data_IF_533064004361
#
_entry.id   IF_533064004361
#
_cell.length_a   1.000
_cell.length_b   1.000
_cell.length_c   1.000
_cell.angle_alpha   90.00
_cell.angle_beta   90.00
_cell.angle_gamma   90.00
#
_symmetry.space_group_name_H-M   'P 1'
#
loop_
_entity.id
_entity.type
_entity.pdbx_description
1 polymer ?
#
# COMPACT_ATOMS: atom_id res chain seq x y z
N UNK A 1 -29.51 14.03 17.64
CA UNK A 1 -28.97 13.40 18.97
C UNK A 1 -28.07 14.50 19.28
N UNK A 2 -28.45 14.98 20.31
CA UNK A 2 -27.04 16.15 21.40
C UNK A 2 -25.68 15.21 21.61
N UNK A 3 -24.66 16.15 21.85
CA UNK A 3 -23.45 15.82 22.09
C UNK A 3 -23.60 15.44 23.21
N UNK A 4 -24.11 14.90 24.00
CA UNK A 4 -23.99 14.85 25.55
C UNK A 4 -23.56 13.77 26.17
N UNK A 5 -23.55 13.99 27.76
CA UNK A 5 -22.68 12.29 28.13
C UNK A 5 -23.54 11.30 28.18
N UNK A 6 -24.65 11.71 28.26
CA UNK A 6 -25.96 10.47 28.50
C UNK A 6 -26.29 9.31 26.60
N UNK A 7 -26.31 10.10 25.62
CA UNK A 7 -25.98 10.02 24.74
C UNK A 7 -24.35 9.21 24.46
N UNK A 8 -23.60 9.61 24.75
CA UNK A 8 -22.28 8.72 24.70
C UNK A 8 -21.60 8.05 25.97
N UNK A 9 -22.85 7.60 26.65
CA UNK A 9 -23.08 6.18 28.01
C UNK A 9 -23.86 5.31 27.00
N UNK A 10 -24.99 6.01 26.64
CA UNK A 10 -25.95 4.92 25.48
C UNK A 10 -25.16 4.53 24.66
N UNK A 11 -24.85 5.08 23.86
CA UNK A 11 -23.39 4.39 22.86
C UNK A 11 -22.37 3.84 23.18
N UNK A 12 -22.22 3.93 24.06
CA UNK A 12 -21.02 3.29 25.06
C UNK A 12 -21.48 1.70 25.43
N UNK A 13 -22.55 1.37 26.15
CA UNK A 13 -23.39 0.29 26.24
C UNK A 13 -23.78 -0.43 25.37
N UNK A 14 -24.30 0.19 24.30
CA UNK A 14 -24.36 -0.77 23.17
C UNK A 14 -23.59 -1.31 22.19
N UNK A 15 -22.09 -0.58 21.89
CA UNK A 15 -21.08 -0.90 21.14
C UNK A 15 -20.32 -2.08 22.89
N UNK A 16 -20.01 -1.90 23.83
CA UNK A 16 -20.10 -3.07 24.81
C UNK A 16 -20.79 -4.15 24.40
N UNK A 17 -22.09 -4.11 24.12
CA UNK A 17 -23.12 -5.60 23.74
C UNK A 17 -22.54 -5.86 22.92
N UNK A 18 -22.05 -4.96 21.40
CA UNK A 18 -21.73 -5.94 20.66
C UNK A 18 -20.53 -6.80 20.08
N UNK A 19 -20.19 -7.09 21.43
CA UNK A 19 -18.64 -7.55 21.82
C UNK A 19 -19.06 -8.59 22.58
N UNK A 20 -20.38 -8.61 22.75
CA UNK A 20 -20.76 -10.27 23.46
C UNK A 20 -20.77 -11.37 23.03
N UNK A 21 -20.46 -12.21 23.30
CA UNK A 21 -19.60 -13.84 22.45
C UNK A 21 -21.80 -14.63 22.16
N UNK A 22 -22.68 -13.83 23.08
CA UNK A 22 -24.20 -14.38 23.09
C UNK A 22 -24.77 -13.43 21.88
N UNK A 23 -25.17 -14.32 20.89
CA UNK A 23 -26.07 -13.45 19.71
C UNK A 23 -27.49 -13.23 20.22
N UNK A 24 -27.83 -13.45 21.07
CA UNK A 24 -29.23 -12.82 21.90
C UNK A 24 -28.74 -11.33 22.33
N UNK A 25 -27.58 -11.26 22.68
CA UNK A 25 -27.42 -9.84 23.52
C UNK A 25 -27.03 -8.77 22.28
N UNK A 26 -26.04 -9.49 21.27
CA UNK A 26 -25.32 -8.65 20.58
C UNK A 26 -26.07 -8.30 19.43
N UNK A 27 -27.05 -9.47 18.82
CA UNK A 27 -27.95 -8.76 17.21
C UNK A 27 -29.07 -7.59 17.66
N UNK A 28 -29.71 -7.73 19.10
CA UNK A 28 -29.94 -6.79 19.27
C UNK A 28 -29.47 -5.35 19.73
N UNK A 29 -28.27 -5.56 19.78
CA UNK A 29 -27.22 -4.20 20.05
C UNK A 29 -26.68 -3.60 18.86
N UNK A 30 -26.51 -4.49 17.85
CA UNK A 30 -26.62 -4.16 16.48
C UNK A 30 -27.56 -3.69 15.47
N UNK A 31 -28.99 -3.94 15.85
CA UNK A 31 -29.63 -3.60 15.85
C UNK A 31 -30.18 -2.17 16.04
N UNK A 32 -30.28 -1.94 17.10
CA UNK A 32 -30.28 -0.68 18.00
C UNK A 32 -29.68 0.49 17.27
N UNK A 33 -28.37 -0.04 17.42
CA UNK A 33 -27.00 1.05 16.44
C UNK A 33 -27.64 1.67 15.48
N UNK A 34 -28.02 0.59 14.21
CA UNK A 34 -28.55 0.91 13.10
C UNK A 34 -29.92 1.55 13.24
N UNK A 35 -30.56 1.86 14.30
CA UNK A 35 -32.08 2.50 13.98
C UNK A 35 -31.19 3.68 14.30
N UNK A 36 -29.98 4.05 15.09
CA UNK A 36 -29.84 5.42 15.74
C UNK A 36 -29.00 5.94 14.55
N UNK A 37 -28.76 5.56 13.79
CA UNK A 37 -27.68 5.93 12.85
C UNK A 37 -27.99 6.92 11.96
N UNK A 38 -29.27 6.97 11.83
CA UNK A 38 -30.17 7.92 10.88
C UNK A 38 -30.31 9.83 11.69
N UNK A 39 -29.88 9.46 12.60
CA UNK A 39 -30.02 11.17 13.72
C UNK A 39 -28.94 11.56 13.55
N UNK A 40 -28.93 13.49 13.59
CA UNK A 40 -27.88 13.75 13.83
C UNK A 40 -26.86 13.71 14.66
N UNK A 41 -25.42 13.81 14.46
CA UNK A 41 -24.74 13.93 15.11
C UNK A 41 -24.59 12.66 15.82
N UNK A 42 -24.77 11.65 15.18
CA UNK A 42 -24.62 10.12 15.70
C UNK A 42 -23.15 9.70 14.96
N UNK A 43 -22.42 10.08 13.94
CA UNK A 43 -20.98 10.20 13.70
C UNK A 43 -20.04 11.24 14.53
N UNK A 44 -20.11 12.43 15.20
CA UNK A 44 -19.95 13.28 16.15
C UNK A 44 -19.62 12.52 17.48
N UNK A 45 -20.89 11.69 17.57
CA UNK A 45 -20.67 11.11 19.05
C UNK A 45 -19.55 9.64 18.77
N UNK A 46 -19.57 9.13 17.95
CA UNK A 46 -18.70 8.29 17.78
C UNK A 46 -17.05 8.72 18.00
N UNK A 47 -16.85 9.89 17.00
CA UNK A 47 -15.82 10.82 17.29
C UNK A 47 -15.27 11.05 18.55
N UNK A 48 -16.16 11.36 18.95
CA UNK A 48 -15.95 12.07 20.67
C UNK A 48 -16.01 10.78 21.28
N UNK A 49 -16.33 9.97 21.27
CA UNK A 49 -15.72 8.37 22.29
C UNK A 49 -14.68 8.23 22.03
N UNK A 50 -14.25 7.92 20.40
CA UNK A 50 -12.79 7.48 19.96
C UNK A 50 -12.09 8.55 20.74
N UNK A 51 -12.21 9.89 21.06
CA UNK A 51 -11.35 11.05 21.59
C UNK A 51 -11.13 10.62 23.26
N UNK A 52 -12.72 10.34 23.57
CA UNK A 52 -12.44 11.10 25.35
C UNK A 52 -12.44 9.41 25.97
N UNK A 53 -12.93 7.99 24.92
CA UNK A 53 -13.33 7.25 26.33
C UNK A 53 -11.85 6.51 26.93
N UNK A 54 -11.20 6.08 27.53
CA UNK A 54 -10.38 5.87 28.76
C UNK A 54 -10.54 4.10 28.39
N UNK A 55 -11.72 3.59 27.60
CA UNK A 55 -11.75 1.92 27.21
C UNK A 55 -11.00 1.86 25.80
N UNK A 56 -9.98 1.15 25.16
CA UNK A 56 -9.43 0.95 24.03
C UNK A 56 -10.46 0.28 23.38
N UNK A 57 -10.72 -0.92 24.17
CA UNK A 57 -11.87 -1.76 23.12
C UNK A 57 -12.65 -0.96 22.96
N UNK A 58 -13.98 -0.06 23.38
CA UNK A 58 -14.75 0.89 22.87
C UNK A 58 -13.97 1.53 21.88
N UNK A 59 -13.11 2.28 22.06
CA UNK A 59 -12.63 3.22 21.23
C UNK A 59 -12.52 2.50 19.84
N UNK A 60 -11.83 1.46 19.66
CA UNK A 60 -11.49 0.68 18.64
C UNK A 60 -13.05 0.23 18.03
N UNK A 61 -14.32 -0.16 18.67
CA UNK A 61 -15.52 -0.54 18.28
C UNK A 61 -15.71 1.27 17.67
N UNK A 62 -15.55 2.00 18.43
CA UNK A 62 -16.33 3.24 17.74
C UNK A 62 -15.82 3.63 16.56
N UNK A 63 -14.61 3.32 16.48
CA UNK A 63 -13.68 3.48 14.64
C UNK A 63 -14.09 2.73 13.88
N UNK A 64 -14.27 1.19 14.52
CA UNK A 64 -15.08 0.11 12.96
C UNK A 64 -16.71 0.65 13.17
N UNK A 65 -17.71 1.16 13.74
CA UNK A 65 -18.99 1.48 13.46
C UNK A 65 -18.98 2.52 13.10
N UNK A 66 -17.97 3.48 13.44
CA UNK A 66 -17.85 4.73 12.29
C UNK A 66 -17.36 4.78 11.10
N UNK A 67 -16.20 3.71 10.69
CA UNK A 67 -16.05 3.63 9.48
C UNK A 67 -17.02 2.86 8.31
N UNK A 68 -17.37 1.78 9.20
CA UNK A 68 -19.11 1.00 8.18
C UNK A 68 -19.70 2.06 8.34
N UNK A 69 -20.02 2.84 9.11
CA UNK A 69 -21.06 4.08 8.84
C UNK A 69 -20.89 4.76 7.27
N UNK A 70 -19.89 5.71 7.36
CA UNK A 70 -18.96 6.17 6.29
C UNK A 70 -19.40 5.31 5.35
N UNK A 71 -18.81 4.25 5.24
CA UNK A 71 -18.93 3.42 4.08
C UNK A 71 -20.22 2.92 3.32
N UNK A 72 -21.41 2.98 4.35
CA UNK A 72 -22.89 2.69 3.66
C UNK A 72 -23.39 4.12 3.40
N UNK A 73 -23.49 4.98 4.24
CA UNK A 73 -23.89 6.44 4.16
C UNK A 73 -23.22 7.76 3.73
N UNK A 74 -22.03 7.66 3.13
CA UNK A 74 -21.61 9.07 2.89
C UNK A 74 -21.63 9.88 1.21
N UNK A 75 -21.46 8.54 0.73
CA UNK A 75 -22.06 8.61 -0.70
C UNK A 75 -23.46 9.09 -0.87
N UNK A 76 -23.81 9.84 -1.57
CA UNK A 76 -25.20 10.63 -1.86
C UNK A 76 -25.81 9.96 -3.00
N UNK A 77 -26.81 8.85 -2.74
CA UNK A 77 -27.48 8.05 -3.68
C UNK A 77 -28.82 9.02 -4.31
N UNK A 78 -29.40 8.82 -5.31
CA UNK A 78 -30.26 9.43 -5.71
C UNK A 78 -31.80 8.73 -5.12
N UNK A 79 -32.67 9.00 -4.83
CA UNK A 79 -33.91 8.40 -4.45
C UNK A 79 -33.70 7.92 -3.17
N UNK A 80 -32.52 8.09 -2.60
CA UNK A 80 -32.65 7.95 -1.01
C UNK A 80 -32.24 8.21 0.21
N UNK A 81 -32.93 8.71 1.21
CA UNK A 81 -32.59 9.69 2.07
C UNK A 81 -31.12 9.78 2.31
N UNK A 82 -30.56 10.94 2.68
CA UNK A 82 -29.32 11.02 3.28
C UNK A 82 -29.36 11.22 4.90
N UNK A 83 -28.52 10.21 5.64
CA UNK A 83 -28.34 9.89 6.45
C UNK A 83 -27.27 10.81 7.45
N UNK A 84 -26.48 11.63 6.50
CA UNK A 84 -25.68 12.26 6.95
C UNK A 84 -25.81 13.67 6.62
N UNK A 85 -25.92 14.44 8.01
CA UNK A 85 -26.48 16.19 7.53
C UNK A 85 -24.96 16.72 6.84
N UNK A 86 -25.01 17.59 6.27
CA UNK A 86 -23.95 18.64 5.36
C UNK A 86 -23.50 19.34 6.85
N UNK A 87 -24.13 19.46 8.00
CA UNK A 87 -23.32 20.13 9.08
C UNK A 87 -22.42 18.85 9.68
N UNK A 88 -23.06 17.25 9.65
CA UNK A 88 -21.87 16.64 10.31
C UNK A 88 -20.88 15.96 9.28
N UNK A 89 -21.21 16.19 8.26
CA UNK A 89 -19.96 16.38 7.09
C UNK A 89 -19.00 16.78 7.14
N UNK A 90 -19.06 18.54 7.53
CA UNK A 90 -18.33 19.59 7.34
C UNK A 90 -17.51 19.22 8.96
N UNK A 91 -18.18 19.26 9.85
CA UNK A 91 -17.64 18.46 11.15
C UNK A 91 -16.93 17.43 11.20
N UNK A 92 -16.96 16.31 10.57
CA UNK A 92 -16.37 15.07 10.37
C UNK A 92 -15.32 15.69 9.62
N UNK A 93 -15.33 16.30 8.44
CA UNK A 93 -14.26 16.94 7.50
C UNK A 93 -12.92 17.73 8.38
N UNK A 94 -13.69 18.23 9.42
CA UNK A 94 -12.98 19.31 10.23
C UNK A 94 -11.95 18.46 11.58
N UNK A 95 -12.14 17.49 11.60
CA UNK A 95 -11.70 16.47 12.96
C UNK A 95 -10.85 15.38 13.01
N UNK A 96 -11.41 14.69 11.71
CA UNK A 96 -11.09 12.95 11.65
C UNK A 96 -9.74 13.39 11.15
N UNK A 97 -9.09 13.77 10.72
CA UNK A 97 -7.44 13.83 10.35
C UNK A 97 -6.75 14.11 11.40
N UNK A 98 -7.38 15.16 12.18
CA UNK A 98 -6.50 15.68 13.64
C UNK A 98 -6.83 14.33 14.46
N UNK A 99 -8.06 13.70 14.47
CA UNK A 99 -7.81 12.35 15.71
C UNK A 99 -7.43 11.38 14.95
N UNK A 100 -7.07 10.57 13.68
CA UNK A 100 -6.28 9.80 13.02
C UNK A 100 -4.90 10.07 13.24
N UNK A 101 -4.50 11.26 13.27
CA UNK A 101 -2.52 11.32 13.88
C UNK A 101 -2.70 11.36 15.30
N UNK A 102 -3.38 11.69 16.04
CA UNK A 102 -3.49 11.57 17.76
C UNK A 102 -4.13 10.04 18.15
N UNK A 103 -4.25 8.87 17.10
CA UNK A 103 -4.82 8.04 17.45
C UNK A 103 -3.76 6.90 17.74
N UNK A 104 -4.20 5.79 18.08
CA UNK A 104 -2.53 4.53 18.38
C UNK A 104 -3.07 4.11 16.71
N UNK A 105 -1.91 2.90 16.55
CA UNK A 105 -2.31 2.79 15.24
C UNK A 105 -3.43 1.59 14.57
N UNK A 106 -4.02 0.72 15.60
CA UNK A 106 -4.97 0.09 15.05
C UNK A 106 -6.41 0.71 14.72
N UNK A 107 -6.89 2.19 15.58
CA UNK A 107 -7.85 3.26 15.24
C UNK A 107 -7.36 3.87 13.95
N UNK A 108 -6.08 4.74 13.93
CA UNK A 108 -5.60 5.31 12.68
C UNK A 108 -5.74 4.40 11.27
N UNK A 109 -5.66 3.04 11.32
CA UNK A 109 -6.02 2.30 10.07
C UNK A 109 -7.13 2.44 9.74
N UNK A 110 -8.42 2.53 11.22
CA UNK A 110 -9.74 2.65 10.72
C UNK A 110 -10.06 3.99 10.04
N UNK A 111 -9.40 5.07 10.97
CA UNK A 111 -9.90 6.08 10.42
C UNK A 111 -9.15 6.64 9.08
N UNK A 112 -8.29 6.30 8.39
CA UNK A 112 -7.68 6.17 7.56
C UNK A 112 -8.48 5.95 6.21
N UNK A 113 -9.25 4.33 6.61
CA UNK A 113 -9.98 4.15 5.41
C UNK A 113 -11.18 5.00 5.34
N UNK A 114 -11.71 5.07 6.38
CA UNK A 114 -12.80 6.37 6.56
C UNK A 114 -12.75 7.52 5.36
N UNK A 115 -11.67 7.99 6.08
CA UNK A 115 -11.45 9.05 5.25
C UNK A 115 -10.72 8.81 3.75
N UNK A 116 -10.24 7.45 3.23
CA UNK A 116 -10.53 7.08 2.05
C UNK A 116 -11.87 7.22 0.92
N UNK A 117 -12.86 6.66 1.74
CA UNK A 117 -13.93 6.64 0.95
C UNK A 117 -14.55 8.33 1.56
N UNK A 118 -14.87 8.97 2.44
CA UNK A 118 -14.72 10.46 1.72
C UNK A 118 -13.86 11.16 1.01
N UNK A 119 -13.19 10.98 0.65
CA UNK A 119 -12.12 11.82 -0.33
C UNK A 119 -12.66 10.74 -1.36
N UNK A 120 -12.90 9.52 -1.54
CA UNK A 120 -13.54 9.46 -2.98
C UNK A 120 -14.54 10.33 -3.66
N UNK A 121 -15.21 10.62 -2.50
CA UNK A 121 -16.79 11.53 -2.88
C UNK A 121 -16.19 12.45 -2.91
N UNK A 122 -16.00 13.13 -2.16
CA UNK A 122 -15.57 14.96 -1.98
C UNK A 122 -14.35 15.93 -2.11
N UNK A 123 -13.14 14.16 -2.39
CA UNK A 123 -12.09 15.01 -2.80
C UNK A 123 -12.09 15.24 -4.62
N UNK A 124 -11.57 16.31 -5.41
CA UNK A 124 -10.74 17.24 -4.58
C UNK A 124 -12.35 18.83 -3.91
N UNK A 125 -13.20 18.84 -4.74
CA UNK A 125 -13.87 20.26 -4.95
C UNK A 125 -14.51 20.08 -3.70
N UNK A 126 -15.36 19.39 -2.66
CA UNK A 126 -15.53 19.38 -1.59
C UNK A 126 -14.98 19.38 -0.27
N UNK A 127 -13.83 19.00 -0.45
CA UNK A 127 -13.11 18.99 0.59
C UNK A 127 -11.28 19.63 0.22
N UNK A 128 -11.23 20.77 -0.44
CA UNK A 128 -9.87 21.00 -0.87
C UNK A 128 -8.84 21.11 0.89
N UNK A 129 -8.71 21.57 1.55
CA UNK A 129 -7.60 22.15 2.54
C UNK A 129 -7.66 20.51 3.01
N UNK A 130 -7.87 18.82 2.45
CA UNK A 130 -7.38 17.90 2.66
C UNK A 130 -5.59 17.81 2.62
N UNK A 131 -5.42 18.41 1.45
CA UNK A 131 -3.89 18.19 0.89
C UNK A 131 -2.72 19.14 1.70
N UNK A 132 -3.05 20.15 1.69
CA UNK A 132 -2.55 21.27 2.68
C UNK A 132 -2.42 20.90 4.34
N UNK A 133 -3.69 20.36 5.11
CA UNK A 133 -3.65 19.37 5.99
C UNK A 133 -2.32 18.57 6.13
N UNK A 134 -2.46 17.91 4.81
CA UNK A 134 -1.54 16.74 5.15
C UNK A 134 0.26 16.89 4.97
N UNK A 135 -0.12 18.29 4.06
CA UNK A 135 1.66 18.24 3.61
C UNK A 135 1.83 19.44 5.30
N UNK A 136 1.14 19.62 5.45
CA UNK A 136 1.66 20.88 6.72
C UNK A 136 2.04 19.65 7.72
N UNK A 137 1.15 18.66 7.94
CA UNK A 137 1.76 17.36 8.91
C UNK A 137 3.17 16.63 8.51
N UNK A 138 3.54 16.72 6.93
CA UNK A 138 4.73 16.15 6.90
C UNK A 138 6.31 16.94 7.76
N UNK A 139 5.93 18.34 8.42
CA UNK A 139 7.17 18.68 9.10
C UNK A 139 6.92 18.87 10.37
N UNK A 140 5.93 17.90 10.53
CA UNK A 140 6.15 17.73 12.29
C UNK A 140 7.23 16.85 12.50
N UNK A 141 8.01 16.54 12.04
CA UNK A 141 9.51 15.61 12.58
C UNK A 141 8.83 14.37 13.44
N UNK A 142 7.61 13.96 13.96
CA UNK A 142 6.62 13.14 13.83
C UNK A 142 6.74 11.71 13.23
N UNK A 143 7.48 10.70 13.11
CA UNK A 143 7.14 9.66 12.29
C UNK A 143 6.13 8.96 12.73
N UNK A 144 5.79 8.84 13.53
CA UNK A 144 3.86 8.58 13.87
C UNK A 144 2.83 9.33 13.04
N UNK A 145 3.00 10.71 12.79
CA UNK A 145 1.84 11.47 12.60
C UNK A 145 2.00 11.20 10.74
N UNK A 146 3.73 11.42 10.73
CA UNK A 146 3.77 11.30 9.12
C UNK A 146 3.42 9.94 8.25
N UNK A 147 3.73 8.90 9.68
CA UNK A 147 2.78 7.28 8.64
C UNK A 147 1.55 7.62 8.79
N UNK A 148 1.15 7.99 9.79
CA UNK A 148 -0.61 8.60 9.46
C UNK A 148 -0.92 9.27 8.06
N UNK A 149 -0.10 9.93 7.82
CA UNK A 149 -0.70 11.10 6.81
C UNK A 149 -0.13 10.24 5.65
N UNK A 150 1.00 9.59 5.27
CA UNK A 150 1.16 8.67 4.15
C UNK A 150 0.51 7.73 3.65
N UNK A 151 -0.09 6.80 4.85
CA UNK A 151 -0.81 6.06 4.83
C UNK A 151 -2.19 6.39 4.08
N UNK A 152 -2.70 7.25 4.29
CA UNK A 152 -4.11 7.72 4.30
C UNK A 152 -4.16 8.72 2.96
N UNK A 153 -2.68 9.53 2.32
CA UNK A 153 -2.38 9.63 0.96
C UNK A 153 -2.55 8.90 -0.07
N UNK A 154 -1.77 7.76 0.95
CA UNK A 154 -1.31 6.17 -0.36
C UNK A 154 -2.93 5.60 -0.48
N UNK A 155 -3.81 5.05 0.01
CA UNK A 155 -5.53 4.95 0.52
C UNK A 155 -6.08 5.57 -0.43
N UNK A 156 -5.73 7.03 -0.68
CA UNK A 156 -6.51 8.19 -1.65
C UNK A 156 -6.19 8.05 -3.05
N UNK A 157 -4.32 8.01 -3.32
CA UNK A 157 -4.41 8.08 -4.78
C UNK A 157 -3.80 7.08 -5.42
N UNK A 158 -4.06 5.52 -4.71
CA UNK A 158 -3.88 4.13 -4.84
C UNK A 158 -4.90 4.04 -6.37
N UNK A 159 -6.26 4.54 -6.31
CA UNK A 159 -7.30 4.86 -6.86
C UNK A 159 -6.77 4.88 -8.68
N UNK A 160 -5.86 5.92 -8.26
CA UNK A 160 -5.12 6.51 -9.63
C UNK A 160 -4.81 5.05 -10.46
N UNK A 161 -4.15 4.10 -10.09
CA UNK A 161 -3.98 3.04 -11.10
C UNK A 161 -5.02 2.01 -11.60
N UNK A 162 -5.80 2.43 -11.21
CA UNK A 162 -7.61 1.30 -11.85
C UNK A 162 -8.51 2.45 -12.21
N UNK A 163 -8.32 3.52 -12.05
CA UNK A 163 -9.56 4.75 -12.89
C UNK A 163 -9.18 4.79 -14.29
N UNK A 164 -9.86 4.99 -15.19
CA UNK A 164 -10.01 5.07 -16.39
C UNK A 164 -9.42 6.87 -16.32
N UNK A 165 -9.01 7.05 -17.99
CA UNK A 165 -8.14 8.51 -17.65
C UNK A 165 -9.47 9.87 -18.20
N UNK A 166 -9.63 10.58 -17.59
CA UNK A 166 -10.38 11.70 -17.77
C UNK A 166 -10.32 12.74 -17.46
N UNK A 167 -10.56 13.95 -17.81
CA UNK A 167 -10.68 15.19 -17.42
C UNK A 167 -10.54 15.62 -16.22
N UNK A 168 -11.83 15.05 -15.22
CA UNK A 168 -11.83 15.65 -13.66
C UNK A 168 -10.77 14.82 -13.14
N UNK A 169 -10.20 13.74 -13.08
CA UNK A 169 -9.26 12.90 -13.22
C UNK A 169 -7.93 13.57 -13.21
N UNK A 170 -7.29 14.16 -14.51
CA UNK A 170 -6.52 15.14 -14.65
C UNK A 170 -5.84 16.03 -13.94
N UNK A 171 -7.20 17.01 -13.91
CA UNK A 171 -7.71 17.80 -13.04
C UNK A 171 -7.01 17.94 -11.29
N UNK A 172 -7.74 16.64 -10.66
CA UNK A 172 -7.28 16.24 -9.27
C UNK A 172 -5.53 15.87 -9.42
N UNK A 173 -5.27 15.09 -10.17
CA UNK A 173 -3.80 14.60 -10.45
C UNK A 173 -3.48 15.51 -10.20
N UNK A 174 -3.45 16.93 -11.20
CA UNK A 174 -2.71 17.96 -10.95
C UNK A 174 -2.52 18.87 -10.38
N UNK A 175 -4.11 18.98 -9.29
CA UNK A 175 -3.95 19.63 -8.65
C UNK A 175 -3.20 18.79 -7.03
N UNK A 176 -3.15 17.66 -6.79
CA UNK A 176 -2.42 17.20 -6.23
C UNK A 176 -0.64 16.93 -6.67
N UNK A 177 -0.30 16.68 -7.49
CA UNK A 177 1.02 16.86 -8.19
C UNK A 177 1.42 18.37 -7.95
N UNK A 178 0.96 19.40 -7.83
CA UNK A 178 1.53 20.89 -7.72
C UNK A 178 1.26 20.92 -5.95
N UNK A 179 1.02 20.68 -5.20
CA UNK A 179 0.94 20.61 -3.60
C UNK A 179 1.81 19.30 -3.13
N UNK A 180 1.93 18.40 -3.21
CA UNK A 180 2.28 17.36 -2.93
C UNK A 180 3.51 16.70 -3.14
N UNK A 181 4.14 16.79 -4.55
CA UNK A 181 5.16 16.11 -5.65
C UNK A 181 6.48 16.68 -4.79
N UNK A 182 6.70 18.11 -4.57
CA UNK A 182 7.87 18.76 -4.02
C UNK A 182 7.98 17.90 -2.23
N UNK A 183 6.91 18.24 -1.23
CA UNK A 183 6.81 17.95 -0.14
C UNK A 183 7.37 16.45 -0.20
N UNK A 184 6.57 15.67 -0.72
CA UNK A 184 6.93 14.29 -0.46
C UNK A 184 8.05 13.92 -0.96
N UNK A 185 9.54 14.49 -2.11
CA UNK A 185 10.45 14.18 -2.09
C UNK A 185 11.09 14.83 -1.60
N UNK A 186 11.06 16.13 -0.69
CA UNK A 186 12.08 15.97 0.35
C UNK A 186 11.82 15.56 1.80
N UNK A 187 10.81 15.10 1.79
CA UNK A 187 10.40 13.77 3.10
C UNK A 187 11.51 12.57 2.59
N UNK A 188 11.22 12.29 1.43
CA UNK A 188 11.98 11.15 1.12
C UNK A 188 13.44 11.34 1.22
N UNK A 189 13.88 12.18 1.21
CA UNK A 189 15.67 12.50 0.81
C UNK A 189 15.64 12.56 2.53
N UNK A 190 15.05 13.67 3.14
CA UNK A 190 15.31 13.66 4.64
C UNK A 190 15.32 12.32 5.51
N UNK A 191 14.24 11.47 5.07
CA UNK A 191 13.69 10.15 5.98
C UNK A 191 14.97 9.43 5.34
N UNK A 192 15.70 9.19 4.16
CA UNK A 192 16.89 8.25 3.86
C UNK A 192 18.72 8.90 4.62
N UNK A 193 18.41 10.22 5.15
CA UNK A 193 19.51 10.88 5.79
C UNK A 193 19.32 10.41 7.55
N UNK A 194 17.70 10.59 7.94
CA UNK A 194 17.89 10.27 8.93
C UNK A 194 17.90 8.57 9.33
N UNK A 195 17.78 7.61 8.24
CA UNK A 195 18.60 6.39 8.38
C UNK A 195 19.56 5.81 8.75
N UNK A 196 20.56 7.29 7.55
CA UNK A 196 22.02 7.01 8.10
C UNK A 196 22.43 7.50 9.44
N UNK A 197 21.57 8.25 9.88
CA UNK A 197 21.68 8.54 11.46
C UNK A 197 21.62 7.72 12.56
N UNK A 198 20.79 7.25 12.23
CA UNK A 198 20.05 5.85 12.90
C UNK A 198 20.09 4.99 12.75
N UNK A 199 21.18 4.87 11.85
CA UNK A 199 21.65 2.93 11.60
C UNK A 199 22.35 2.06 12.31
N UNK A 200 21.88 2.44 13.45
CA UNK A 200 22.09 1.10 14.79
C UNK A 200 20.79 0.76 15.59
N UNK A 201 19.34 1.66 15.18
CA UNK A 201 18.40 2.09 16.23
C UNK A 201 17.28 1.14 15.37
N UNK A 202 17.39 0.15 16.06
CA UNK A 202 16.50 -0.84 15.03
C UNK A 202 14.72 -0.54 14.83
N UNK A 203 14.28 0.02 16.35
CA UNK A 203 12.85 0.69 16.40
C UNK A 203 13.09 2.41 15.48
N UNK A 204 13.85 2.71 15.31
CA UNK A 204 14.02 4.14 14.50
C UNK A 204 14.28 3.64 13.00
N UNK A 205 14.70 2.61 12.75
CA UNK A 205 14.89 2.11 11.06
C UNK A 205 13.66 1.79 10.95
N UNK A 206 12.74 0.51 11.59
CA UNK A 206 11.30 0.27 11.10
C UNK A 206 10.30 1.40 11.03
N UNK A 207 10.56 2.24 11.93
CA UNK A 207 9.72 3.38 11.51
C UNK A 207 9.88 4.07 10.27
N UNK A 208 10.68 4.27 9.83
CA UNK A 208 11.79 4.65 8.65
C UNK A 208 11.46 4.20 7.83
N UNK A 209 12.02 3.09 7.60
CA UNK A 209 11.25 2.21 6.70
C UNK A 209 10.25 1.61 5.96
N UNK A 210 9.08 2.20 7.23
CA UNK A 210 7.53 1.71 7.25
C UNK A 210 6.91 3.14 6.22
N UNK A 211 7.91 4.19 6.23
CA UNK A 211 7.63 5.74 5.81
C UNK A 211 8.18 5.63 4.43
N UNK A 212 9.34 5.30 4.32
CA UNK A 212 10.11 4.78 2.89
C UNK A 212 8.85 3.87 1.76
N UNK A 213 8.84 2.73 2.28
CA UNK A 213 7.82 2.26 1.54
C UNK A 213 6.39 2.34 1.22
N UNK A 214 5.70 3.46 2.12
CA UNK A 214 4.70 4.27 1.70
C UNK A 214 5.10 5.71 0.63
N UNK A 215 6.00 5.52 0.84
CA UNK A 215 6.72 7.08 -0.24
C UNK A 215 6.85 6.72 -1.52
N UNK A 216 7.43 5.16 -1.42
CA UNK A 216 7.61 4.81 -2.51
C UNK A 216 5.94 3.72 -3.37
N UNK A 217 5.70 4.13 -3.01
CA UNK A 217 3.92 3.41 -3.21
C UNK A 217 3.41 4.53 -3.84
N UNK A 218 3.48 5.28 -3.33
CA UNK A 218 2.61 6.85 -3.35
C UNK A 218 3.20 7.52 -4.65
N UNK A 219 4.89 7.13 -4.78
CA UNK A 219 5.60 7.80 -6.16
C UNK A 219 4.91 6.66 -7.24
N UNK A 220 4.74 5.68 -7.25
CA UNK A 220 4.01 5.03 -8.21
C UNK A 220 2.67 5.05 -8.28
N UNK A 221 1.74 5.71 -7.33
CA UNK A 221 0.57 5.95 -7.89
C UNK A 221 0.58 7.45 -8.26
N UNK A 222 1.89 8.17 -8.17
CA UNK A 222 1.51 9.55 -9.09
C UNK A 222 2.18 9.40 -10.32
N UNK A 223 2.95 7.93 -10.71
CA UNK A 223 3.34 8.37 -11.70
C UNK A 223 2.77 7.23 -12.56
N UNK A 224 1.46 6.74 -12.18
CA UNK A 224 1.07 5.20 -12.75
C UNK A 224 0.20 5.71 -14.42
N UNK A 225 -0.41 6.87 -14.35
CA UNK A 225 -1.25 7.38 -15.23
C UNK A 225 -0.28 8.00 -16.61
N UNK A 226 0.54 8.79 -15.88
CA UNK A 226 1.16 9.35 -17.10
C UNK A 226 2.96 9.88 -16.25
N UNK A 227 3.88 10.28 -16.77
CA UNK A 227 5.23 11.20 -16.25
C UNK A 227 4.72 12.17 -16.21
N UNK A 228 4.58 12.40 -14.67
CA UNK A 228 4.53 14.22 -14.30
C UNK A 228 6.45 14.87 -14.60
N UNK A 229 5.85 16.14 -15.00
CA UNK A 229 7.08 17.08 -15.39
C UNK A 229 8.31 17.28 -13.52
N UNK A 230 6.95 17.55 -12.60
CA UNK A 230 8.26 17.36 -11.64
C UNK A 230 8.63 16.10 -11.44
N UNK A 231 8.58 14.97 -11.38
CA UNK A 231 9.10 13.51 -11.68
C UNK A 231 10.04 13.48 -12.68
N UNK A 232 9.93 13.81 -13.51
CA UNK A 232 10.97 13.98 -14.70
C UNK A 232 12.39 14.60 -14.38
N UNK A 233 11.73 15.85 -14.11
CA UNK A 233 13.02 17.09 -13.66
C UNK A 233 13.75 16.32 -12.32
N UNK A 234 12.81 15.64 -11.71
CA UNK A 234 13.95 15.21 -10.48
C UNK A 234 14.13 13.92 -10.32
N UNK A 235 14.00 12.60 -11.59
CA UNK A 235 14.31 11.61 -11.82
C UNK A 235 15.41 11.25 -10.72
N UNK A 236 16.61 12.25 -11.55
CA UNK A 236 18.13 11.66 -11.29
C UNK A 236 18.21 11.28 -9.84
N UNK A 237 17.16 12.29 -8.64
CA UNK A 237 17.18 12.06 -7.44
C UNK A 237 16.54 10.97 -7.39
N UNK A 238 15.25 11.02 -7.61
CA UNK A 238 14.42 9.34 -7.32
C UNK A 238 15.43 8.24 -7.31
N UNK A 239 16.01 8.26 -8.79
CA UNK A 239 16.16 6.92 -9.16
C UNK A 239 17.94 6.42 -8.60
N UNK A 240 18.25 7.32 -8.24
CA UNK A 240 19.54 7.43 -7.34
C UNK A 240 18.89 6.54 -6.06
N UNK A 241 18.55 7.08 -5.60
CA UNK A 241 17.87 7.09 -4.11
C UNK A 241 17.09 5.50 -4.34
N UNK A 242 16.43 4.85 -4.77
CA UNK A 242 15.61 4.17 -4.92
C UNK A 242 16.69 2.60 -5.57
N UNK A 243 18.04 3.17 -6.25
CA UNK A 243 19.36 1.89 -6.38
C UNK A 243 19.78 2.02 -4.93
N UNK A 244 20.13 3.46 -4.38
CA UNK A 244 20.44 2.82 -3.17
C UNK A 244 20.11 2.17 -1.92
N UNK A 245 18.52 2.01 -1.87
CA UNK A 245 18.09 1.16 -1.26
C UNK A 245 17.50 -0.03 -1.50
N UNK A 246 17.70 -0.39 -3.07
CA UNK A 246 17.32 -1.77 -3.51
C UNK A 246 18.54 -2.43 -3.16
N UNK A 247 20.01 -1.80 -3.45
CA UNK A 247 21.20 -2.32 -2.87
C UNK A 247 21.48 -2.38 -1.45
N UNK A 248 20.71 -1.75 -0.53
CA UNK A 248 21.31 -1.71 0.71
C UNK A 248 20.88 -3.31 1.76
N UNK A 249 21.85 -3.55 2.26
CA UNK A 249 21.32 -4.75 3.51
C UNK A 249 21.40 -3.93 4.25
N UNK A 250 20.62 -4.71 5.43
CA UNK A 250 20.57 -3.47 6.86
C UNK A 250 19.94 -5.16 7.81
N UNK A 251 21.33 -5.45 8.08
CA UNK A 251 21.12 -7.05 9.09
C UNK A 251 20.02 -6.81 9.92
N UNK A 252 19.75 -5.81 10.72
CA UNK A 252 19.32 -5.03 12.07
C UNK A 252 17.40 -4.93 11.38
N UNK A 253 17.53 -5.27 10.45
CA UNK A 253 15.58 -5.14 9.47
C UNK A 253 15.29 -6.61 8.83
N UNK A 254 16.53 -7.34 9.39
CA UNK A 254 15.79 -8.90 8.51
C UNK A 254 15.15 -9.50 9.80
N UNK A 255 14.02 -10.37 9.53
CA UNK A 255 13.32 -10.76 9.94
C UNK A 255 13.44 -12.77 10.40
N UNK A 256 13.67 -13.25 11.17
CA UNK A 256 13.53 -14.78 11.32
C UNK A 256 12.24 -15.84 10.97
N UNK A 257 10.92 -14.71 10.54
CA UNK A 257 10.12 -15.26 10.06
C UNK A 257 10.33 -15.74 8.50
N UNK A 258 9.86 -17.13 8.53
CA UNK A 258 10.20 -17.79 6.93
C UNK A 258 9.06 -17.40 6.29
N UNK A 259 7.83 -16.86 6.68
CA UNK A 259 6.43 -16.57 5.88
C UNK A 259 6.28 -14.93 5.89
N UNK A 260 6.27 -14.38 6.52
CA UNK A 260 5.80 -12.93 6.17
C UNK A 260 7.03 -12.10 6.09
N UNK A 261 7.26 -11.62 4.62
CA UNK A 261 8.14 -10.26 4.41
C UNK A 261 8.26 -9.24 5.26
N UNK A 262 9.92 -8.94 5.72
CA UNK A 262 10.45 -7.76 6.48
C UNK A 262 10.01 -6.25 5.42
N UNK A 263 10.37 -5.36 6.42
CA UNK A 263 10.35 -4.06 5.72
C UNK A 263 10.88 -3.79 4.72
N UNK A 264 12.43 -4.29 4.83
CA UNK A 264 13.65 -4.33 3.46
C UNK A 264 12.58 -5.12 2.58
N UNK A 265 12.51 -5.98 2.31
CA UNK A 265 11.87 -6.92 1.01
C UNK A 265 10.94 -6.15 0.72
N UNK A 266 9.60 -5.97 1.76
CA UNK A 266 8.97 -4.69 1.24
C UNK A 266 9.16 -3.55 0.65
N UNK A 267 10.04 -2.72 0.68
CA UNK A 267 10.22 -1.43 0.33
C UNK A 267 11.07 -1.83 -0.86
N UNK A 268 12.22 -3.04 -1.06
CA UNK A 268 12.54 -3.38 -2.29
C UNK A 268 11.92 -3.87 -3.30
N UNK A 269 10.79 -4.56 -2.94
CA UNK A 269 9.91 -5.11 -3.79
C UNK A 269 8.86 -4.04 -4.18
N UNK A 270 8.72 -3.17 -3.86
CA UNK A 270 7.73 -1.33 -4.29
C UNK A 270 8.90 -0.88 -5.33
N UNK A 271 10.33 -0.96 -5.10
CA UNK A 271 11.24 -0.41 -6.12
C UNK A 271 10.98 -1.28 -7.46
N UNK A 272 11.19 -1.93 -7.41
CA UNK A 272 11.28 -3.29 -8.20
C UNK A 272 9.57 -2.95 -9.45
N UNK A 273 8.52 -2.45 -8.21
CA UNK A 273 7.20 -2.51 -8.93
C UNK A 273 7.73 -0.99 -9.88
N UNK A 274 8.02 -0.35 -8.57
CA UNK A 274 8.41 1.75 -9.49
C UNK A 274 9.32 1.53 -10.76
N UNK A 275 10.04 0.57 -10.76
CA UNK A 275 11.44 0.23 -12.20
C UNK A 275 10.52 -0.07 -12.76
N UNK A 276 9.68 -1.23 -13.06
CA UNK A 276 9.31 -1.59 -13.68
C UNK A 276 8.31 -0.74 -14.62
N UNK A 277 7.64 -0.20 -13.50
CA UNK A 277 6.31 1.12 -14.40
C UNK A 277 7.18 1.69 -15.20
N UNK A 278 8.24 2.50 -14.90
CA UNK A 278 8.99 3.78 -15.61
C UNK A 278 10.18 2.54 -16.78
N UNK A 279 10.57 1.62 -16.76
CA UNK A 279 10.94 0.56 -17.65
C UNK A 279 9.59 0.34 -18.53
N UNK A 280 8.29 0.01 -18.16
CA UNK A 280 7.78 0.09 -19.22
C UNK A 280 6.75 0.99 -19.92
N UNK A 281 6.62 2.43 -18.92
CA UNK A 281 6.15 3.46 -19.69
C UNK A 281 7.09 4.64 -19.94
N UNK A 282 7.79 4.72 -19.36
CA UNK A 282 8.89 6.53 -19.23
C UNK A 282 10.14 6.00 -19.96
N UNK A 283 10.19 4.78 -21.07
CA UNK A 283 12.22 4.18 -21.55
C UNK A 283 12.66 5.09 -22.00
N UNK A 284 12.36 6.40 -22.38
CA UNK A 284 13.47 7.64 -22.96
C UNK A 284 13.85 7.88 -21.81
N UNK A 285 13.13 8.38 -20.87
CA UNK A 285 13.89 8.89 -19.56
C UNK A 285 14.45 8.00 -18.60
N UNK A 286 14.12 6.92 -18.46
CA UNK A 286 14.74 6.60 -17.59
C UNK A 286 16.00 5.14 -18.03
N UNK A 287 15.69 4.95 -19.77
CA UNK A 287 17.24 4.69 -20.22
C UNK A 287 18.50 4.81 -19.33
N UNK A 288 19.39 5.92 -18.96
CA UNK A 288 20.60 6.22 -18.37
C UNK A 288 20.32 5.70 -16.83
N UNK A 289 19.35 4.94 -16.17
CA UNK A 289 19.52 4.53 -15.16
C UNK A 289 19.00 3.05 -15.14
N UNK A 290 18.59 2.58 -16.44
CA UNK A 290 18.29 1.44 -16.59
C UNK A 290 19.36 0.05 -16.34
N UNK A 291 20.11 0.44 -16.94
CA UNK A 291 21.61 -0.73 -16.35
C UNK A 291 22.07 -1.03 -15.58
N UNK A 292 21.94 -0.16 -14.46
CA UNK A 292 22.38 -0.28 -13.10
C UNK A 292 21.23 -0.46 -11.98
N UNK A 293 19.91 -0.45 -12.35
CA UNK A 293 18.86 -1.32 -12.13
C UNK A 293 18.64 -2.81 -13.00
N UNK A 294 19.12 -3.03 -13.36
CA UNK A 294 19.03 -4.61 -14.29
C UNK A 294 20.29 -5.26 -13.45
N UNK A 295 21.32 -4.91 -13.48
CA UNK A 295 22.19 -5.23 -12.28
C UNK A 295 22.11 -5.52 -10.73
N UNK A 296 21.52 -4.55 -10.11
CA UNK A 296 21.31 -4.56 -9.17
C UNK A 296 20.23 -5.46 -8.38
N UNK A 297 18.80 -5.45 -9.29
CA UNK A 297 17.74 -6.29 -9.35
C UNK A 297 18.45 -7.79 -9.49
N UNK A 298 19.04 -8.08 -10.39
CA UNK A 298 20.01 -9.43 -10.62
C UNK A 298 20.63 -9.61 -9.43
N UNK A 299 21.66 -8.89 -9.07
CA UNK A 299 22.29 -9.67 -7.53
C UNK A 299 21.36 -9.51 -6.79
N UNK A 300 20.07 -9.00 -6.35
CA UNK A 300 19.62 -9.20 -5.49
C UNK A 300 18.30 -10.67 -5.69
N UNK A 301 18.18 -10.93 -6.44
CA UNK A 301 17.86 -11.96 -6.97
C UNK A 301 18.21 -13.35 -6.61
N UNK A 302 20.06 -13.26 -7.44
CA UNK A 302 20.76 -14.29 -6.91
C UNK A 302 21.06 -14.53 -5.45
N UNK A 303 20.89 -13.43 -4.60
CA UNK A 303 21.32 -13.66 -3.53
C UNK A 303 20.39 -14.00 -2.10
N UNK A 304 18.82 -13.94 -2.81
CA UNK A 304 17.73 -14.19 -2.31
C UNK A 304 17.24 -15.50 -2.51
N UNK A 305 17.02 -15.87 -0.65
CA UNK A 305 16.36 -17.14 -0.29
C UNK A 305 14.94 -17.64 -1.40
N UNK A 306 14.82 -19.29 -0.38
CA UNK A 306 13.53 -19.62 -1.44
C UNK A 306 12.53 -19.41 -0.66
N UNK A 307 12.42 -18.96 0.96
CA UNK A 307 12.03 -18.70 1.84
C UNK A 307 10.67 -17.97 1.14
N UNK A 308 9.35 -18.14 1.63
CA UNK A 308 7.90 -17.71 1.47
C UNK A 308 7.72 -15.93 1.63
N UNK A 309 8.46 -16.19 2.49
CA UNK A 309 8.83 -14.04 2.77
C UNK A 309 9.28 -13.38 1.30
N UNK A 310 9.78 -14.51 0.77
CA UNK A 310 10.78 -13.10 -0.62
C UNK A 310 9.94 -13.37 -1.63
N UNK A 311 8.90 -14.22 -1.98
CA UNK A 311 7.88 -14.57 -3.04
C UNK A 311 7.63 -12.92 -3.57
N UNK A 312 7.25 -11.80 -3.15
CA UNK A 312 6.40 -10.84 -3.61
C UNK A 312 7.65 -9.92 -4.08
N UNK A 313 8.90 -10.07 -3.33
CA UNK A 313 10.37 -9.73 -3.95
C UNK A 313 10.45 -10.45 -5.27
N UNK A 314 11.11 -11.52 -5.51
CA UNK A 314 11.45 -12.09 -6.63
C UNK A 314 10.15 -11.93 -7.58
N UNK A 315 9.04 -11.67 -7.54
CA UNK A 315 7.77 -11.89 -8.51
C UNK A 315 8.03 -10.45 -9.47
N UNK A 316 7.98 -9.30 -8.39
CA UNK A 316 8.16 -8.06 -8.82
C UNK A 316 9.55 -7.85 -9.53
N UNK A 317 10.64 -8.45 -9.07
CA UNK A 317 11.80 -8.44 -9.53
C UNK A 317 12.49 -9.13 -10.85
N UNK A 318 11.55 -10.26 -11.20
CA UNK A 318 11.37 -11.08 -12.51
C UNK A 318 10.57 -10.07 -13.88
N UNK A 319 9.56 -9.58 -12.71
CA UNK A 319 8.59 -8.96 -13.79
C UNK A 319 9.25 -7.65 -14.30
N UNK A 320 10.21 -6.89 -13.40
CA UNK A 320 11.16 -5.81 -13.81
C UNK A 320 11.58 -6.30 -15.45
N UNK A 321 12.52 -7.80 -14.51
CA UNK A 321 13.45 -7.96 -15.74
C UNK A 321 12.75 -8.93 -16.84
N UNK A 322 11.57 -9.21 -16.88
CA UNK A 322 10.97 -9.77 -18.35
C UNK A 322 10.50 -8.37 -18.98
N UNK A 323 10.14 -7.35 -18.12
CA UNK A 323 9.79 -5.86 -19.16
C UNK A 323 10.84 -5.65 -19.95
N UNK A 324 11.93 -5.61 -19.33
CA UNK A 324 13.41 -5.29 -20.16
C UNK A 324 13.63 -6.33 -21.41
N UNK A 325 13.79 -7.53 -21.24
CA UNK A 325 14.11 -8.24 -21.93
C UNK A 325 13.32 -8.32 -23.21
N UNK A 326 12.01 -8.36 -23.15
CA UNK A 326 10.99 -7.69 -24.33
C UNK A 326 11.46 -6.81 -25.79
N UNK A 327 12.22 -5.60 -24.74
CA UNK A 327 12.54 -4.42 -25.40
C UNK A 327 13.66 -5.23 -26.08
N UNK A 328 13.86 -4.74 -27.57
CA UNK A 328 15.08 -5.47 -28.52
C UNK A 328 16.59 -4.23 -28.18
N UNK A 329 16.18 -3.15 -27.89
CA UNK A 329 17.67 -2.37 -27.63
C UNK A 329 18.10 -2.50 -26.53
N UNK A 330 17.64 -3.41 -25.33
CA UNK A 330 18.53 -3.87 -24.75
C UNK A 330 19.10 -5.10 -23.82
N UNK A 331 19.01 -5.58 -25.57
CA UNK A 331 19.36 -7.26 -25.83
C UNK A 331 20.81 -7.41 -25.42
N UNK A 332 21.45 -6.50 -25.48
CA UNK A 332 22.85 -6.24 -24.92
C UNK A 332 23.13 -6.68 -23.76
N UNK A 333 22.21 -6.53 -23.01
CA UNK A 333 22.17 -6.10 -20.84
C UNK A 333 22.56 -7.80 -20.93
N UNK A 334 21.49 -8.84 -21.76
CA UNK A 334 21.30 -10.16 -21.49
C UNK A 334 21.71 -11.37 -22.42
N UNK A 335 22.83 -10.33 -23.26
CA UNK A 335 23.51 -11.17 -24.66
C UNK A 335 24.67 -12.03 -24.14
N UNK A 336 25.10 -11.86 -22.90
CA UNK A 336 26.37 -12.24 -22.12
C UNK A 336 25.95 -14.08 -21.96
N UNK A 337 26.49 -15.03 -22.05
CA UNK A 337 25.71 -16.78 -21.89
C UNK A 337 26.08 -16.39 -20.79
N UNK A 338 26.95 -15.98 -19.87
CA UNK A 338 27.04 -16.53 -18.12
C UNK A 338 26.09 -15.91 -17.29
N UNK A 339 25.69 -14.93 -18.08
CA UNK A 339 24.39 -14.15 -17.31
C UNK A 339 23.03 -14.87 -17.59
N UNK A 340 22.71 -15.24 -18.96
CA UNK A 340 21.54 -16.27 -19.23
C UNK A 340 21.49 -17.70 -18.57
N UNK A 341 23.21 -18.15 -18.40
CA UNK A 341 22.97 -19.48 -17.30
C UNK A 341 22.98 -19.27 -16.12
N UNK A 342 23.13 -18.43 -15.60
CA UNK A 342 22.60 -17.90 -13.98
C UNK A 342 21.45 -17.96 -13.98
N UNK A 343 20.64 -16.75 -14.40
CA UNK A 343 19.28 -16.76 -14.54
C UNK A 343 18.75 -17.89 -14.34
N UNK A 344 18.88 -19.17 -15.49
CA UNK A 344 18.18 -19.98 -15.67
C UNK A 344 18.70 -21.59 -14.01
N UNK A 345 20.09 -21.23 -13.72
CA UNK A 345 20.31 -22.33 -12.56
C UNK A 345 19.89 -21.59 -11.23
N UNK A 346 20.31 -20.13 -10.98
CA UNK A 346 20.13 -19.45 -9.61
C UNK A 346 18.60 -18.93 -9.36
N UNK A 347 17.96 -18.55 -10.33
CA UNK A 347 16.44 -17.72 -10.43
C UNK A 347 15.77 -18.72 -11.03
N UNK A 348 15.59 -19.23 -11.66
CA UNK A 348 14.40 -19.81 -12.38
C UNK A 348 14.10 -21.05 -11.92
N UNK A 349 15.16 -21.98 -12.03
CA UNK A 349 15.57 -23.14 -11.72
C UNK A 349 14.89 -23.83 -10.08
N UNK A 350 15.62 -22.67 -9.20
CA UNK A 350 15.26 -22.91 -7.76
C UNK A 350 13.84 -22.82 -7.21
N UNK A 351 13.37 -21.60 -8.05
CA UNK A 351 11.88 -21.39 -7.94
C UNK A 351 11.14 -22.12 -8.35
N UNK A 352 11.19 -22.85 -9.22
CA UNK A 352 10.13 -23.69 -9.99
C UNK A 352 10.21 -25.23 -9.28
N UNK A 353 11.25 -25.15 -8.17
CA UNK A 353 11.22 -26.11 -7.41
C UNK A 353 9.96 -26.44 -6.55
N UNK A 354 9.60 -27.89 -6.37
CA UNK A 354 8.16 -27.79 -5.01
C UNK A 354 8.72 -27.60 -3.95
N UNK A 355 8.77 -27.00 -3.02
CA UNK A 355 9.42 -26.61 -1.57
C UNK A 355 8.59 -27.57 -0.42
N UNK A 356 9.11 -27.41 0.63
CA UNK A 356 8.55 -28.11 1.76
C UNK A 356 7.17 -27.62 2.25
N UNK A 357 6.73 -25.72 1.72
CA UNK A 357 5.59 -25.69 1.68
C UNK A 357 4.45 -25.91 1.08
N UNK A 358 5.26 -25.91 -0.21
CA UNK A 358 4.47 -26.74 -1.32
C UNK A 358 3.93 -27.84 -0.81
N UNK A 359 4.71 -28.93 -0.18
CA UNK A 359 3.97 -30.16 0.50
C UNK A 359 3.30 -30.21 1.68
N UNK A 360 3.20 -29.34 2.58
CA UNK A 360 2.47 -28.95 3.54
C UNK A 360 1.88 -28.60 3.13
N UNK A 361 1.20 -27.65 2.43
CA UNK A 361 0.58 -27.32 1.73
C UNK A 361 -0.90 -28.00 0.94
N UNK A 362 -0.15 -28.90 0.35
CA UNK A 362 -0.32 -30.21 -0.28
C UNK A 362 -0.82 -31.32 0.48
N UNK A 363 -0.47 -31.63 1.51
CA UNK A 363 -0.64 -32.53 2.68
C UNK A 363 -1.96 -31.99 3.61
N UNK A 364 -1.88 -31.12 4.31
CA UNK A 364 -3.27 -30.45 4.80
C UNK A 364 -4.17 -29.94 4.05
N UNK A 365 -4.57 -29.83 2.67
CA UNK A 365 -5.47 -29.57 2.35
C UNK A 365 -5.03 -29.72 0.66
N UNK A 366 -5.17 -30.86 0.11
CA UNK A 366 -4.94 -31.25 -1.40
C UNK A 366 -5.69 -30.67 -2.25
N UNK A 367 -6.84 -30.83 -1.89
CA UNK A 367 -8.10 -30.26 -2.58
C UNK A 367 -7.93 -28.58 -2.87
N UNK A 368 -7.71 -27.94 -1.97
CA UNK A 368 -7.65 -26.41 -1.80
C UNK A 368 -5.74 -25.84 -2.85
N UNK A 369 -5.01 -27.02 -2.30
CA UNK A 369 -3.54 -27.01 -3.39
C UNK A 369 -3.85 -27.02 -5.09
N UNK A 370 -5.06 -28.05 -5.37
CA UNK A 370 -5.51 -28.11 -6.97
C UNK A 370 -5.78 -26.89 -7.33
N UNK A 371 -7.19 -26.75 -6.71
CA UNK A 371 -7.92 -25.64 -6.83
C UNK A 371 -6.92 -24.70 -6.96
N UNK A 372 -6.06 -23.74 -6.08
CA UNK A 372 -4.90 -22.96 -6.40
C UNK A 372 -4.09 -23.23 -7.57
N UNK A 373 -3.80 -24.37 -7.62
CA UNK A 373 -3.02 -24.78 -8.91
C UNK A 373 -3.57 -24.36 -10.44
N UNK A 374 -4.86 -25.17 -10.38
CA UNK A 374 -5.72 -24.70 -11.48
C UNK A 374 -6.14 -23.01 -11.61
N UNK A 375 -6.52 -22.40 -10.78
CA UNK A 375 -7.14 -20.77 -10.47
C UNK A 375 -6.04 -19.92 -11.07
N UNK A 376 -4.21 -20.85 -10.68
CA UNK A 376 -3.45 -19.69 -10.83
C UNK A 376 -3.14 -19.35 -12.25
N UNK A 377 -3.65 -19.81 -13.14
CA UNK A 377 -3.08 -19.20 -14.52
C UNK A 377 -3.97 -18.26 -15.16
N UNK A 378 -4.17 -16.97 -14.44
CA UNK A 378 -4.89 -16.25 -15.41
C UNK A 378 -5.17 -14.55 -14.47
N UNK A 379 -4.67 -14.68 -13.26
CA UNK A 379 -5.11 -13.09 -12.58
C UNK A 379 -3.92 -12.48 -12.06
N UNK A 380 -3.54 -11.45 -13.11
CA UNK A 380 -2.58 -10.27 -12.57
C UNK A 380 -3.57 -9.45 -11.40
N UNK A 381 -3.48 -9.94 -10.36
CA UNK A 381 -3.97 -9.27 -9.00
C UNK A 381 -3.16 -9.46 -7.78
N UNK A 382 -2.35 -8.02 -7.04
CA UNK A 382 -1.28 -8.14 -6.39
C UNK A 382 -1.84 -9.22 -4.74
N UNK A 383 -3.06 -8.85 -4.99
CA UNK A 383 -3.03 -9.75 -3.38
C UNK A 383 -3.83 -11.25 -3.87
N UNK A 384 -4.49 -11.14 -5.28
CA UNK A 384 -4.44 -12.66 -5.08
C UNK A 384 -3.32 -13.54 -5.96
N UNK A 385 -2.50 -12.83 -6.10
CA UNK A 385 -0.68 -12.87 -5.90
C UNK A 385 -0.05 -13.29 -4.75
N UNK A 386 -0.74 -13.51 -3.51
CA UNK A 386 -0.33 -14.25 -2.62
C UNK A 386 -0.87 -15.87 -2.28
N UNK A 387 -2.49 -16.09 -2.93
CA UNK A 387 -2.84 -17.23 -3.15
C UNK A 387 -2.75 -18.92 -3.77
N UNK A 388 -1.47 -18.33 -4.63
CA UNK A 388 -1.61 -19.61 -5.93
C UNK A 388 -0.42 -20.09 -5.31
N UNK A 389 0.19 -21.63 -5.74
CA UNK A 389 1.16 -22.07 -5.30
C UNK A 389 2.79 -21.57 -6.45
N UNK A 390 3.96 -20.95 -5.86
CA UNK A 390 4.86 -20.39 -6.10
C UNK A 390 5.53 -21.40 -7.70
N UNK A 391 5.27 -22.19 -7.71
CA UNK A 391 5.42 -23.30 -9.37
C UNK A 391 4.81 -22.70 -10.36
N UNK A 392 3.72 -22.05 -10.05
CA UNK A 392 3.06 -21.39 -11.10
C UNK A 392 3.16 -19.96 -11.18
N UNK A 393 3.23 -19.44 -10.04
CA UNK A 393 3.53 -17.89 -10.27
C UNK A 393 4.67 -17.24 -10.75
N UNK A 394 5.92 -17.99 -10.82
CA UNK A 394 7.39 -18.17 -10.89
C UNK A 394 7.43 -18.82 -11.82
N UNK A 395 6.80 -20.32 -12.29
CA UNK A 395 6.86 -20.46 -13.67
C UNK A 395 5.90 -19.92 -14.66
N UNK A 396 5.21 -19.07 -14.47
CA UNK A 396 4.88 -18.33 -15.37
C UNK A 396 5.47 -17.12 -15.97
N UNK A 397 6.13 -16.13 -14.97
CA UNK A 397 6.59 -15.40 -14.42
C UNK A 397 8.46 -15.34 -15.25
N UNK A 398 8.99 -16.32 -15.00
CA UNK A 398 10.16 -17.27 -15.04
C UNK A 398 10.07 -17.79 -16.27
N UNK A 399 8.81 -18.34 -17.16
CA UNK A 399 8.87 -18.81 -18.21
C UNK A 399 8.91 -17.73 -19.16
N UNK A 400 7.92 -16.66 -18.90
CA UNK A 400 8.14 -15.36 -19.72
C UNK A 400 9.51 -15.02 -19.59
N UNK A 401 10.31 -14.70 -18.63
CA UNK A 401 11.74 -14.32 -18.82
C UNK A 401 12.32 -14.84 -19.28
N UNK A 402 12.47 -16.50 -19.45
CA UNK A 402 13.21 -17.70 -20.55
C UNK A 402 12.85 -17.21 -21.92
N UNK A 403 11.07 -17.51 -21.92
CA UNK A 403 10.99 -16.62 -23.41
C UNK A 403 11.16 -15.77 -23.99
N UNK A 404 11.52 -14.86 -23.60
CA UNK A 404 12.01 -13.40 -23.87
C UNK A 404 13.61 -13.55 -24.25
N UNK A 405 14.12 -14.11 -23.37
CA UNK A 405 15.55 -14.70 -23.24
C UNK A 405 15.89 -15.28 -24.60
N UNK A 406 14.94 -15.80 -24.72
CA UNK A 406 15.14 -17.17 -26.14
C UNK A 406 14.69 -16.52 -27.29
N UNK A 407 13.95 -15.77 -27.06
CA UNK A 407 13.85 -14.59 -28.26
C UNK A 407 15.12 -13.84 -28.47
N UNK A 408 15.85 -13.57 -27.87
CA UNK A 408 16.83 -12.69 -27.88
C UNK A 408 17.95 -13.86 -28.85
N UNK A 409 18.15 -14.96 -29.08
CA UNK A 409 19.02 -15.42 -29.21
C UNK A 409 18.70 -16.10 -30.82
N UNK A 410 17.25 -15.83 -31.38
CA UNK A 410 17.08 -16.09 -32.91
C UNK A 410 16.76 -14.73 -33.46
#
# INVERSE_FOLDING_TARGET
MELNDANLQTLTEFLRKTLNPDPAVRRPAEKFLETVEGNQNYSLLLLTLLEKSQDDVIRVCAAVTFKNYIKRNWRIVEDEPNKISEADRTAIKANIVNLMLSSPEQIQKQLSDAISIIGREDFPQKWPDLLTEMVTRFRSGDFHIINGVLRTAHSLFKRYRHEFKSNELWSEIKLVLDTFALPLTELFKATIELCQTHANDVNALKVLFSSLTLISKLFYSLNFQDLPEFFEDNMETWMTNFHGLLTLDNKLLQTDDEEEAGLLELLKSQICDNAALYAQKYDEEFQPYLPRFVTAIWNLLVSTGQEVKYDLLVSNAIQFLASVCERPHYKHLFEDQSTLTSICEKVIVPNMEFRSADEEAFEDNSEEYIRRDLEGSGKNNPESLMKIPKSNREGAAGSSLYTACLSLHH
#
